data_IF_288655948073
#
_entry.id   IF_288655948073
#
_cell.length_a   1.000
_cell.length_b   1.000
_cell.length_c   1.000
_cell.angle_alpha   90.00
_cell.angle_beta   90.00
_cell.angle_gamma   90.00
#
_symmetry.space_group_name_H-M   'P 1'
#
loop_
_entity.id
_entity.type
_entity.pdbx_description
1 polymer ?
#
# COMPACT_ATOMS: atom_id res chain seq x y z
N UNK A 1 8.83 -22.66 -21.00
CA UNK A 1 8.96 -22.20 -19.95
C UNK A 1 10.27 -21.54 -19.61
N UNK A 2 10.52 -20.42 -20.11
CA UNK A 2 11.32 -19.17 -20.08
C UNK A 2 11.82 -19.32 -18.02
N UNK A 3 13.46 -19.45 -18.23
CA UNK A 3 14.03 -18.96 -17.03
C UNK A 3 13.46 -17.75 -16.53
N UNK A 4 13.32 -17.13 -15.62
CA UNK A 4 13.32 -15.71 -15.25
C UNK A 4 14.68 -15.19 -14.66
N UNK A 5 15.87 -14.97 -15.24
CA UNK A 5 16.66 -14.28 -15.00
C UNK A 5 16.47 -13.24 -13.91
N UNK A 6 16.44 -13.74 -12.91
CA UNK A 6 16.59 -12.39 -11.44
C UNK A 6 17.95 -11.48 -11.43
N UNK A 7 17.42 -10.26 -11.29
CA UNK A 7 18.67 -9.45 -11.00
C UNK A 7 19.49 -9.73 -9.46
N UNK A 8 20.43 -9.90 -9.74
CA UNK A 8 21.52 -10.49 -8.56
C UNK A 8 20.86 -9.37 -7.00
N UNK A 9 20.88 -10.17 -6.19
CA UNK A 9 20.30 -9.51 -5.05
C UNK A 9 18.76 -9.40 -4.54
N UNK A 10 18.11 -9.25 -5.56
CA UNK A 10 16.34 -9.10 -5.71
C UNK A 10 15.69 -10.84 -5.04
N UNK A 11 14.75 -10.18 -4.25
CA UNK A 11 13.81 -11.61 -3.69
C UNK A 11 13.24 -12.58 -5.21
N UNK A 12 13.59 -13.25 -4.51
CA UNK A 12 12.81 -14.53 -5.43
C UNK A 12 11.23 -14.26 -5.87
N UNK A 13 10.67 -14.58 -6.85
CA UNK A 13 9.12 -14.35 -7.14
C UNK A 13 8.12 -14.60 -6.11
N UNK A 14 8.44 -15.92 -5.12
CA UNK A 14 7.70 -16.34 -4.32
C UNK A 14 7.77 -15.49 -2.83
N UNK A 15 9.07 -15.19 -2.61
CA UNK A 15 9.94 -14.53 -1.75
C UNK A 15 8.98 -12.57 -1.95
N UNK A 16 9.21 -12.35 -2.92
CA UNK A 16 8.43 -10.95 -3.44
C UNK A 16 6.78 -11.44 -3.46
N UNK A 17 6.54 -12.04 -3.63
CA UNK A 17 4.60 -12.82 -3.58
C UNK A 17 4.20 -12.60 -1.86
N UNK A 18 5.14 -13.57 -1.00
CA UNK A 18 4.69 -13.12 0.84
C UNK A 18 5.09 -11.83 1.13
N UNK A 19 6.57 -10.97 1.07
CA UNK A 19 6.05 -9.79 1.57
C UNK A 19 5.33 -8.95 1.29
N UNK A 20 4.74 -8.78 -0.17
CA UNK A 20 3.42 -8.11 -0.16
C UNK A 20 2.27 -8.51 0.17
N UNK A 21 1.80 -9.49 0.22
CA UNK A 21 1.27 -10.03 1.31
C UNK A 21 0.74 -9.95 2.36
N UNK A 22 1.95 -9.89 3.14
CA UNK A 22 2.19 -9.62 4.69
C UNK A 22 2.04 -8.24 5.16
N UNK A 23 2.71 -7.26 4.10
CA UNK A 23 2.67 -5.91 4.13
C UNK A 23 1.18 -5.09 3.87
N UNK A 24 0.28 -6.02 3.09
CA UNK A 24 -1.17 -5.27 3.31
C UNK A 24 -1.87 -5.91 4.34
N UNK A 25 -1.72 -7.31 5.02
CA UNK A 25 -2.03 -7.28 6.26
C UNK A 25 -1.54 -6.34 7.64
N UNK A 26 -1.35 -5.77 7.40
CA UNK A 26 -1.14 -4.30 8.51
C UNK A 26 -0.54 -4.39 10.39
N UNK A 27 -0.46 -5.90 10.04
CA UNK A 27 -0.16 -6.59 11.77
C UNK A 27 1.34 -6.04 12.01
N UNK A 28 2.00 -6.74 11.01
CA UNK A 28 3.90 -7.09 10.61
C UNK A 28 4.51 -5.67 10.54
N UNK A 29 5.87 -5.80 11.27
CA UNK A 29 6.82 -4.40 10.68
C UNK A 29 7.74 -5.09 9.64
N UNK A 30 8.23 -3.76 9.15
CA UNK A 30 8.85 -4.45 8.29
C UNK A 30 10.40 -5.60 8.23
N UNK A 31 10.93 -5.20 9.80
CA UNK A 31 11.52 -6.23 10.03
C UNK A 31 11.09 -7.73 10.16
N UNK A 32 10.05 -8.04 10.55
CA UNK A 32 9.01 -9.10 11.26
C UNK A 32 9.13 -9.62 9.58
N UNK A 33 8.67 -9.04 8.94
CA UNK A 33 8.64 -9.56 7.00
C UNK A 33 9.84 -10.02 6.77
N UNK A 34 11.09 -8.91 6.98
CA UNK A 34 12.46 -9.47 6.28
C UNK A 34 12.32 -10.71 7.02
N UNK A 35 12.34 -11.23 8.31
CA UNK A 35 12.84 -12.17 9.20
C UNK A 35 12.08 -13.47 8.67
N UNK A 36 10.82 -13.23 7.94
CA UNK A 36 9.94 -14.55 7.63
C UNK A 36 10.28 -14.74 5.89
N UNK A 37 11.36 -13.73 5.40
CA UNK A 37 11.86 -14.00 4.53
C UNK A 37 13.27 -14.06 4.61
N UNK A 38 13.73 -14.40 5.37
CA UNK A 38 15.07 -15.49 6.15
C UNK A 38 16.13 -14.34 5.45
N UNK A 39 15.39 -12.84 5.43
CA UNK A 39 16.71 -12.11 5.35
C UNK A 39 16.45 -10.57 6.65
N UNK A 40 18.33 -10.06 6.75
CA UNK A 40 18.37 -8.93 7.67
C UNK A 40 17.50 -7.82 6.98
N UNK A 41 16.95 -7.09 7.98
CA UNK A 41 16.21 -5.52 7.03
C UNK A 41 16.61 -4.73 6.00
N UNK A 42 18.40 -4.88 5.91
CA UNK A 42 18.34 -3.88 5.10
C UNK A 42 18.59 -4.69 3.94
N UNK A 43 19.00 -6.27 4.42
CA UNK A 43 18.88 -7.23 2.80
C UNK A 43 17.73 -7.23 1.94
N UNK A 44 16.71 -7.36 3.07
CA UNK A 44 15.26 -7.21 2.25
C UNK A 44 14.97 -5.48 2.08
N UNK A 45 15.30 -4.67 2.63
CA UNK A 45 15.13 -3.67 1.77
C UNK A 45 15.28 -3.02 0.63
N UNK A 46 16.38 -3.79 0.12
CA UNK A 46 17.09 -3.56 -0.70
C UNK A 46 16.91 -4.54 -1.97
N UNK A 47 16.36 -5.44 -1.95
CA UNK A 47 16.54 -6.83 -2.62
C UNK A 47 14.66 -6.28 -2.84
N UNK A 48 14.06 -5.97 -1.91
CA UNK A 48 12.35 -5.84 -2.04
C UNK A 48 12.53 -3.97 -3.21
N UNK A 49 13.36 -3.19 -2.97
CA UNK A 49 13.84 -2.25 -3.80
C UNK A 49 14.15 -2.22 -5.31
N UNK A 50 14.83 -3.13 -5.38
CA UNK A 50 15.62 -3.96 -6.68
C UNK A 50 13.90 -4.41 -7.54
N UNK A 51 13.22 -5.12 -6.56
CA UNK A 51 12.14 -5.75 -7.80
C UNK A 51 10.69 -4.67 -8.08
N UNK A 52 11.03 -3.96 -7.17
CA UNK A 52 9.99 -2.77 -6.87
C UNK A 52 9.69 -1.45 -7.48
N UNK A 53 11.12 -0.87 -7.57
CA UNK A 53 11.56 0.60 -7.56
C UNK A 53 11.26 1.20 -5.91
N UNK A 54 10.88 0.59 -5.25
CA UNK A 54 10.09 1.31 -4.02
C UNK A 54 10.73 0.64 -2.88
N UNK A 55 10.95 1.75 -1.44
CA UNK A 55 11.18 0.81 -0.17
C UNK A 55 10.18 -0.01 0.08
N UNK A 56 10.28 -0.56 1.06
CA UNK A 56 9.18 -1.25 1.35
C UNK A 56 8.26 -0.61 2.22
N UNK A 57 8.49 0.14 2.95
CA UNK A 57 7.70 1.36 3.91
C UNK A 57 6.72 1.93 2.60
N UNK A 58 7.46 2.36 1.58
CA UNK A 58 7.16 3.38 0.19
C UNK A 58 5.74 2.62 -0.27
N UNK A 59 6.05 1.23 -0.19
CA UNK A 59 5.08 0.55 -1.24
C UNK A 59 4.18 0.10 -0.68
N UNK A 60 4.49 -0.16 0.82
CA UNK A 60 3.16 -0.83 1.77
C UNK A 60 2.61 0.90 2.00
N UNK A 61 2.85 2.05 2.13
CA UNK A 61 2.27 2.71 2.13
C UNK A 61 1.21 3.39 0.44
N UNK A 62 1.85 3.40 -0.15
CA UNK A 62 0.81 3.60 -1.50
C UNK A 62 -0.07 2.32 -1.62
N UNK A 63 0.60 1.00 -1.47
CA UNK A 63 -0.96 0.10 -1.21
C UNK A 63 -2.08 0.09 -0.28
N UNK A 64 -1.84 0.68 0.71
CA UNK A 64 -2.51 1.51 1.92
C UNK A 64 -3.71 2.36 1.21
N UNK A 65 -2.92 3.09 0.09
CA UNK A 65 -3.72 4.43 -0.22
C UNK A 65 -4.30 4.10 -1.31
N UNK A 66 -4.23 2.72 -2.27
CA UNK A 66 -4.73 2.03 -2.59
C UNK A 66 -5.98 1.43 -2.38
N UNK A 67 -6.22 1.08 -1.45
CA UNK A 67 -7.31 0.69 -1.14
C UNK A 67 -8.17 1.50 -0.22
N UNK A 68 -7.65 2.17 0.23
CA UNK A 68 -8.15 3.83 0.73
C UNK A 68 -8.91 4.52 -0.36
N UNK A 69 -8.36 4.60 -1.68
CA UNK A 69 -9.47 5.17 -2.75
C UNK A 69 -10.47 4.19 -2.75
N UNK A 70 -10.57 3.09 -3.06
CA UNK A 70 -11.57 2.46 -3.08
C UNK A 70 -12.71 2.22 -2.38
N UNK A 71 -12.13 2.16 -0.73
CA UNK A 71 -13.02 2.33 0.33
C UNK A 71 -13.56 4.17 0.37
N UNK A 72 -13.12 4.91 0.25
CA UNK A 72 -13.94 6.09 0.00
C UNK A 72 -14.21 6.56 -1.14
N UNK A 73 -14.80 5.75 -2.17
CA UNK A 73 -15.68 5.63 -3.24
C UNK A 73 -17.13 5.08 -2.56
N UNK A 74 -16.92 4.26 -1.31
CA UNK A 74 -18.65 4.06 -0.73
C UNK A 74 -18.79 5.50 0.21
N UNK A 75 -19.66 5.02 1.48
CA UNK A 75 -20.50 5.94 2.14
C UNK A 75 -19.66 5.62 3.86
N UNK A 76 -18.56 4.99 3.40
CA UNK A 76 -17.85 4.40 4.89
C UNK A 76 -17.18 5.41 5.80
N UNK A 77 -17.27 5.73 6.77
CA UNK A 77 -16.90 6.80 7.93
C UNK A 77 -14.98 7.11 7.65
N UNK A 78 -14.12 7.95 7.23
CA UNK A 78 -13.21 8.52 7.01
C UNK A 78 -12.20 7.88 7.94
N UNK A 79 -12.93 7.82 9.53
CA UNK A 79 -12.62 6.95 10.39
C UNK A 79 -12.11 5.64 10.55
N UNK A 80 -12.92 4.75 9.63
CA UNK A 80 -13.23 3.67 9.50
C UNK A 80 -12.25 3.49 8.65
N UNK A 81 -12.34 3.87 7.37
CA UNK A 81 -11.44 3.44 6.48
C UNK A 81 -10.17 3.77 6.67
N UNK A 82 -9.53 5.12 7.38
CA UNK A 82 -8.37 4.78 8.22
C UNK A 82 -8.02 3.95 8.71
N UNK A 83 -8.66 3.36 9.74
CA UNK A 83 -8.13 2.01 10.60
C UNK A 83 -8.27 0.48 9.77
N UNK A 84 -9.05 0.88 8.54
CA UNK A 84 -8.97 -0.65 8.20
C UNK A 84 -8.05 -1.13 6.68
N UNK A 85 -7.59 0.58 6.16
CA UNK A 85 -6.16 0.87 5.38
C UNK A 85 -4.80 0.85 6.47
N UNK A 86 -4.95 0.12 8.39
CA UNK A 86 -4.03 0.16 8.85
C UNK A 86 -3.20 1.16 9.31
N UNK A 87 -3.65 2.52 9.17
CA UNK A 87 -3.31 4.24 10.07
C UNK A 87 -4.05 3.55 11.45
N UNK A 88 -2.95 4.14 12.01
CA UNK A 88 -3.35 4.65 13.60
C UNK A 88 -4.56 5.33 14.24
N UNK A 89 -4.54 6.18 13.30
CA UNK A 89 -5.86 7.92 13.48
C UNK A 89 -5.96 8.25 12.23
N UNK A 90 -7.07 8.53 12.49
CA UNK A 90 -7.68 9.60 10.72
C UNK A 90 -6.97 10.55 10.36
N UNK A 91 -6.16 11.58 11.36
CA UNK A 91 -5.25 12.58 10.91
C UNK A 91 -3.89 12.01 10.59
N UNK A 92 -3.09 11.40 11.12
CA UNK A 92 -2.25 10.27 10.21
C UNK A 92 -2.78 9.47 9.00
N UNK A 93 -3.70 9.35 8.98
CA UNK A 93 -3.95 9.10 7.55
C UNK A 93 -4.80 10.06 6.39
N UNK A 94 -5.36 11.49 6.88
CA UNK A 94 -5.40 12.41 5.97
C UNK A 94 -3.71 13.17 5.95
N UNK A 95 -3.16 13.01 6.86
CA UNK A 95 -1.57 13.68 6.29
C UNK A 95 -0.94 13.25 5.47
N UNK A 96 -0.87 11.79 5.23
CA UNK A 96 -0.16 11.05 4.33
C UNK A 96 -1.32 10.78 3.12
N UNK A 97 -2.62 10.81 3.04
CA UNK A 97 -3.34 10.60 1.84
C UNK A 97 -2.96 12.07 1.19
N UNK A 98 -3.25 12.91 1.30
CA UNK A 98 -3.17 14.16 1.19
C UNK A 98 -1.51 14.79 0.69
N UNK A 99 -0.81 14.45 0.98
CA UNK A 99 0.48 14.06 1.16
C UNK A 99 0.73 13.42 -0.54
N UNK A 100 -0.03 12.57 -1.01
CA UNK A 100 0.46 11.54 -1.89
C UNK A 100 -0.48 11.77 -2.95
N UNK A 101 -1.82 12.26 -3.00
CA UNK A 101 -2.82 12.58 -3.74
C UNK A 101 -2.97 13.27 -4.27
N UNK A 102 -3.03 14.71 -3.13
CA UNK A 102 -2.42 15.94 -3.65
C UNK A 102 -3.58 16.65 -2.72
N UNK A 103 -4.57 16.09 -2.32
CA UNK A 103 -6.11 16.82 -1.45
C UNK A 103 -6.82 15.26 -0.53
N UNK A 104 -7.30 15.97 0.65
CA UNK A 104 -7.71 15.28 1.71
C UNK A 104 -9.08 14.24 1.14
N UNK A 105 -8.72 13.42 2.08
CA UNK A 105 -9.52 12.38 1.24
C UNK A 105 -11.77 12.36 1.36
N UNK A 106 -11.57 13.63 2.30
CA UNK A 106 -12.68 14.12 2.07
C UNK A 106 -13.59 15.09 1.12
N UNK A 107 -12.50 15.65 0.25
CA UNK A 107 -12.55 16.32 -0.86
C UNK A 107 -11.92 15.50 -2.17
N UNK A 108 -11.10 14.48 -1.55
CA UNK A 108 -11.18 13.21 -2.93
C UNK A 108 -12.67 12.53 -3.44
N UNK A 109 -12.70 12.16 -2.04
CA UNK A 109 -14.48 11.69 -1.95
C UNK A 109 -15.54 12.51 -2.99
N UNK A 110 -15.41 13.65 -2.14
CA UNK A 110 -16.50 14.40 -2.81
C UNK A 110 -16.57 14.69 -4.43
N UNK A 111 -15.08 15.33 -5.25
CA UNK A 111 -14.87 14.62 -6.62
C UNK A 111 -15.24 13.81 -7.27
N UNK A 112 -14.94 12.43 -6.90
CA UNK A 112 -15.35 11.30 -6.93
C UNK A 112 -16.45 10.98 -7.45
N UNK A 113 -17.43 11.49 -6.46
CA UNK A 113 -18.82 11.11 -6.70
C UNK A 113 -19.23 11.98 -7.55
N UNK A 114 -19.02 13.56 -7.73
CA UNK A 114 -19.18 14.23 -9.11
C UNK A 114 -18.81 13.80 -10.46
N UNK A 115 -17.79 13.02 -10.37
CA UNK A 115 -17.50 12.46 -11.86
C UNK A 115 -17.99 11.11 -11.87
N UNK A 116 -19.81 10.61 -11.14
CA UNK A 116 -20.13 9.50 -11.91
C UNK A 116 -21.19 9.86 -13.03
N UNK A 117 -21.42 9.29 -14.31
CA UNK A 117 -21.74 9.61 -15.38
C UNK A 117 -23.41 9.35 -14.76
N UNK A 118 -24.56 10.73 -14.85
CA UNK A 118 -25.62 10.57 -14.90
C UNK A 118 -26.04 9.99 -16.42
N UNK A 119 -26.21 8.74 -16.38
CA UNK A 119 -26.98 7.68 -16.99
C UNK A 119 -27.80 6.90 -16.18
N UNK A 120 -29.26 7.76 -16.21
CA UNK A 120 -30.41 7.04 -16.12
C UNK A 120 -31.29 8.30 -15.88
N UNK A 121 -31.81 8.28 -16.47
CA UNK A 121 -33.13 9.32 -17.34
C UNK A 121 -33.93 8.49 -18.13
#
# INVERSE_FOLDING_TARGET
MTPQTLAPGALTPKRLRLAKELMLRSELSIIEIAALCHLTRSHFSRAFKINTGLSPQAWRLLARLEKAKQLLATEAPITDVSLECGFCDQAHFTRAFSRLVGQPPKAWRLAARSQAPSYLS
#
